data_IF_344287319220
#
_entry.id   IF_344287319220
#
_cell.length_a   1.000
_cell.length_b   1.000
_cell.length_c   1.000
_cell.angle_alpha   90.00
_cell.angle_beta   90.00
_cell.angle_gamma   90.00
#
_symmetry.space_group_name_H-M   'P 1'
#
loop_
_entity.id
_entity.type
_entity.pdbx_description
1 polymer ?
#
# COMPACT_ATOMS: atom_id res chain seq x y z
N UNK A 1 0.56 24.99 30.57
CA UNK A 1 -0.70 24.55 29.45
C UNK A 1 -0.61 23.14 28.89
N UNK A 2 -0.97 22.18 29.20
CA UNK A 2 -1.00 20.78 28.64
C UNK A 2 -1.41 20.86 27.40
N UNK A 3 -1.22 21.27 26.22
CA UNK A 3 -1.79 20.88 24.58
C UNK A 3 -1.87 19.39 24.91
N UNK A 4 -3.07 18.38 24.48
CA UNK A 4 -3.60 16.99 24.24
C UNK A 4 -3.15 17.16 23.20
N UNK A 5 -2.95 15.80 22.38
CA UNK A 5 -2.55 15.65 21.27
C UNK A 5 -3.87 15.57 20.34
N UNK A 6 -4.21 16.36 19.21
CA UNK A 6 -5.14 16.60 18.46
C UNK A 6 -5.54 14.98 17.97
N UNK A 7 -6.48 14.31 18.18
CA UNK A 7 -6.80 13.00 17.33
C UNK A 7 -7.09 12.98 15.86
N UNK A 8 -6.07 12.75 15.32
CA UNK A 8 -5.65 12.85 13.41
C UNK A 8 -7.04 11.81 13.46
N UNK A 9 -8.08 12.64 12.79
CA UNK A 9 -9.25 11.95 11.67
C UNK A 9 -8.55 10.86 11.10
N UNK A 10 -8.84 8.90 11.36
CA UNK A 10 -8.70 8.54 10.06
C UNK A 10 -9.17 9.33 8.96
N UNK A 11 -8.78 9.66 7.85
CA UNK A 11 -9.72 9.58 6.52
C UNK A 11 -10.01 8.48 6.27
N UNK A 12 -11.10 8.34 5.95
CA UNK A 12 -11.59 7.74 5.12
C UNK A 12 -11.06 7.66 3.91
N UNK A 13 -10.18 6.96 3.25
CA UNK A 13 -10.03 7.22 1.76
C UNK A 13 -10.90 7.03 0.63
N UNK A 14 -11.11 7.98 0.26
CA UNK A 14 -12.57 7.65 -1.61
C UNK A 14 -11.61 6.84 -2.14
N UNK A 15 -11.61 5.38 -1.91
CA UNK A 15 -11.17 4.83 -3.12
C UNK A 15 -11.85 4.78 -4.96
N UNK A 16 -13.28 4.76 -4.45
CA UNK A 16 -14.09 5.32 -5.57
C UNK A 16 -13.85 6.42 -6.53
N UNK A 17 -13.24 7.69 -5.71
CA UNK A 17 -12.96 8.35 -6.76
C UNK A 17 -11.78 9.15 -6.49
N UNK A 18 -11.01 8.39 -6.24
CA UNK A 18 -9.56 8.59 -6.45
C UNK A 18 -8.87 8.54 -7.77
N UNK A 19 -8.84 9.55 -8.34
CA UNK A 19 -8.29 9.76 -9.65
C UNK A 19 -6.89 8.85 -9.48
N UNK A 20 -6.44 7.56 -9.33
CA UNK A 20 -4.80 7.10 -9.67
C UNK A 20 -4.09 7.82 -10.86
N UNK A 21 -3.66 8.42 -10.79
CA UNK A 21 -2.87 8.94 -11.82
C UNK A 21 -1.52 8.59 -11.56
N UNK A 22 -1.85 7.00 -12.91
CA UNK A 22 -0.61 6.58 -12.83
C UNK A 22 0.68 7.54 -13.46
N UNK A 23 1.58 7.80 -12.68
CA UNK A 23 2.85 8.62 -13.02
C UNK A 23 3.59 7.41 -12.93
N UNK A 24 4.25 6.76 -14.36
CA UNK A 24 5.39 6.14 -14.50
C UNK A 24 6.69 6.81 -14.00
N UNK A 25 6.98 6.42 -13.02
CA UNK A 25 7.96 6.09 -12.01
C UNK A 25 9.01 6.51 -13.61
N UNK A 26 9.60 8.14 -13.53
CA UNK A 26 10.56 8.47 -14.10
C UNK A 26 11.83 7.69 -14.09
N UNK A 27 12.39 6.82 -14.93
CA UNK A 27 13.75 6.07 -15.24
C UNK A 27 15.09 6.86 -14.38
N UNK A 28 15.07 8.04 -14.28
CA UNK A 28 16.03 8.92 -14.36
C UNK A 28 15.83 9.60 -13.04
N UNK A 29 14.76 8.79 -11.95
CA UNK A 29 14.30 9.18 -10.72
C UNK A 29 15.17 8.58 -9.50
N UNK A 30 16.22 9.04 -9.55
CA UNK A 30 16.91 8.78 -8.55
C UNK A 30 17.07 9.33 -7.12
N UNK A 31 15.54 9.51 -7.14
CA UNK A 31 15.21 9.99 -5.10
C UNK A 31 15.58 8.61 -4.66
N UNK A 32 16.65 9.11 -3.37
CA UNK A 32 17.01 7.81 -2.54
C UNK A 32 15.89 7.44 -2.23
N UNK A 33 14.80 8.24 -1.34
CA UNK A 33 13.79 7.83 -0.77
C UNK A 33 12.78 6.94 -1.58
N UNK A 34 12.70 6.68 -3.01
CA UNK A 34 12.21 5.99 -3.54
C UNK A 34 12.83 4.02 -3.42
N UNK A 35 12.45 3.34 -2.12
CA UNK A 35 12.92 2.06 -1.99
C UNK A 35 12.74 1.32 -3.96
N UNK A 36 12.54 1.81 -4.35
CA UNK A 36 12.79 1.02 -6.29
C UNK A 36 13.17 1.52 -7.25
N UNK A 37 13.77 2.68 -6.88
CA UNK A 37 14.78 3.04 -8.09
C UNK A 37 16.25 2.83 -8.11
N UNK A 38 16.58 1.67 -7.26
CA UNK A 38 17.52 0.95 -7.61
C UNK A 38 17.08 -0.30 -8.43
N UNK A 39 16.04 -0.24 -8.69
CA UNK A 39 15.47 -2.24 -9.13
C UNK A 39 14.98 -2.14 -10.38
N UNK A 40 15.36 -2.80 -11.38
CA UNK A 40 15.26 -3.39 -12.60
C UNK A 40 13.60 -3.15 -12.85
N UNK A 41 12.67 -3.34 -13.93
CA UNK A 41 11.28 -3.46 -14.02
C UNK A 41 10.89 -4.73 -13.85
N UNK A 42 11.40 -6.07 -13.93
CA UNK A 42 11.54 -7.40 -13.74
C UNK A 42 11.69 -7.39 -12.36
N UNK A 43 12.29 -7.03 -11.53
CA UNK A 43 12.64 -7.37 -9.90
C UNK A 43 11.35 -6.70 -9.50
N UNK A 44 10.88 -5.26 -9.91
CA UNK A 44 9.60 -4.39 -9.61
C UNK A 44 8.21 -5.28 -9.59
N UNK A 45 8.58 -5.66 -10.75
CA UNK A 45 7.41 -7.07 -11.05
C UNK A 45 6.95 -7.96 -10.15
N UNK A 46 8.15 -8.50 -9.38
CA UNK A 46 8.24 -9.66 -8.54
C UNK A 46 8.02 -9.12 -7.33
N UNK A 47 8.23 -8.04 -6.79
CA UNK A 47 8.16 -7.37 -5.68
C UNK A 47 6.76 -6.88 -5.59
N UNK A 48 6.33 -6.46 -6.70
CA UNK A 48 4.54 -6.31 -6.87
C UNK A 48 4.25 -7.85 -6.29
N UNK A 49 3.96 -8.37 -7.48
CA UNK A 49 3.31 -9.43 -7.47
C UNK A 49 3.53 -10.46 -5.59
N UNK A 50 4.72 -10.11 -4.89
CA UNK A 50 4.84 -10.84 -3.76
C UNK A 50 3.98 -9.80 -2.65
N UNK A 51 4.01 -8.47 -2.89
CA UNK A 51 2.89 -7.58 -2.35
C UNK A 51 1.49 -8.53 -2.37
N UNK A 52 1.14 -8.10 -3.63
CA UNK A 52 -0.36 -8.65 -4.12
C UNK A 52 -0.62 -10.06 -3.19
N UNK A 53 0.08 -11.33 -3.71
CA UNK A 53 -0.05 -12.23 -2.92
C UNK A 53 0.14 -12.72 -1.22
N UNK A 54 0.84 -11.70 -0.48
CA UNK A 54 0.63 -11.36 0.90
C UNK A 54 -1.01 -10.48 1.23
N UNK A 55 -1.22 -9.90 0.46
CA UNK A 55 -2.50 -8.95 0.59
C UNK A 55 -3.59 -9.92 0.27
N UNK A 56 -3.24 -10.54 -0.45
CA UNK A 56 -4.55 -11.68 -0.56
C UNK A 56 -5.09 -12.74 0.36
N UNK A 57 -3.81 -12.92 0.86
CA UNK A 57 -3.99 -14.44 1.85
C UNK A 57 -3.82 -13.83 3.43
N UNK A 58 -3.81 -13.08 3.46
CA UNK A 58 -4.26 -11.82 4.79
C UNK A 58 -5.94 -11.70 4.72
N UNK A 59 -6.30 -11.25 3.63
CA UNK A 59 -7.47 -11.08 2.85
C UNK A 59 -8.48 -12.41 3.31
N UNK A 60 -7.82 -13.60 3.06
CA UNK A 60 -8.30 -14.75 2.95
C UNK A 60 -8.40 -15.27 4.17
N UNK A 61 -7.20 -15.32 5.39
CA UNK A 61 -7.06 -15.47 6.44
C UNK A 61 -8.52 -14.35 7.19
N UNK A 62 -8.86 -13.57 6.80
CA UNK A 62 -9.66 -12.49 7.60
C UNK A 62 -11.25 -12.65 7.32
N UNK A 63 -11.46 -13.42 5.74
CA UNK A 63 -12.36 -14.11 5.47
C UNK A 63 -13.17 -15.16 6.14
N UNK A 64 -12.37 -16.09 6.82
CA UNK A 64 -12.36 -17.35 7.26
C UNK A 64 -12.55 -17.08 8.35
N UNK A 65 -11.72 -16.33 9.01
CA UNK A 65 -11.68 -15.70 10.83
C UNK A 65 -13.39 -15.24 10.76
N UNK A 66 -14.00 -14.58 10.11
CA UNK A 66 -15.02 -13.99 9.51
C UNK A 66 -16.24 -15.27 9.84
N UNK A 67 -15.78 -16.17 9.11
CA UNK A 67 -16.76 -17.63 8.59
C UNK A 67 -16.62 -18.57 9.36
N UNK A 68 -15.49 -18.57 10.01
CA UNK A 68 -15.37 -19.71 11.47
C UNK A 68 -14.95 -18.78 13.18
N UNK A 69 -15.72 -17.59 12.93
CA UNK A 69 -15.81 -17.28 14.31
C UNK A 69 -17.22 -17.42 15.13
N UNK A 70 -17.55 -17.44 16.24
CA UNK A 70 -18.19 -18.28 17.10
C UNK A 70 -19.52 -18.92 16.69
#
# INVERSE_FOLDING_TARGET
MDSKPKKRRKGSIDWENMKVTFVPADPNNLNPRNPYSHMTPEQREREIIKLAAKIWREHCEEMLEKEMGP
#
